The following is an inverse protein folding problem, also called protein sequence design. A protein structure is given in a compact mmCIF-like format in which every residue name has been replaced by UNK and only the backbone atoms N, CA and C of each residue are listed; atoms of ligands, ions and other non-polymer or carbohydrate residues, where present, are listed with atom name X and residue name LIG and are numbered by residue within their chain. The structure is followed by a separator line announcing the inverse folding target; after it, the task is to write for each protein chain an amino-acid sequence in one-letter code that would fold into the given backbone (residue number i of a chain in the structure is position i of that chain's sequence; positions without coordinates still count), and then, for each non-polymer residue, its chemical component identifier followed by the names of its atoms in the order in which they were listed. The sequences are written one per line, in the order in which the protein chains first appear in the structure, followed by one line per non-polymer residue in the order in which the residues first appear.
data_IF_766228552255
#
_entry.id   IF_766228552255
#
_cell.length_a   1.000
_cell.length_b   1.000
_cell.length_c   1.000
_cell.angle_alpha   90.00
_cell.angle_beta   90.00
_cell.angle_gamma   90.00
#
_symmetry.space_group_name_H-M   'P 1'
#
loop_
_entity.id
_entity.type
_entity.pdbx_description
1 polymer ?
#
# COMPACT_ATOMS: atom_id res chain seq x y z
N UNK A 1 11.97 -19.96 8.51
CA UNK A 1 11.28 -19.34 6.77
C UNK A 1 10.69 -21.15 6.43
N UNK A 2 9.86 -21.17 6.50
CA UNK A 2 9.19 -22.08 5.65
C UNK A 2 9.56 -21.19 3.55
N UNK A 3 10.01 -22.11 2.96
CA UNK A 3 10.24 -21.52 1.72
C UNK A 3 9.20 -21.38 1.31
N UNK A 4 8.50 -19.91 0.88
CA UNK A 4 7.59 -19.82 0.22
C UNK A 4 7.13 -20.53 -1.33
N UNK A 5 6.32 -21.12 -1.51
CA UNK A 5 6.37 -22.12 -3.16
C UNK A 5 6.17 -20.62 -4.18
N UNK A 6 7.20 -21.03 -5.09
CA UNK A 6 7.91 -20.16 -6.69
C UNK A 6 6.27 -20.00 -6.90
N UNK A 7 5.14 -20.19 -7.06
CA UNK A 7 3.87 -20.15 -7.35
C UNK A 7 3.27 -18.93 -6.75
N UNK A 8 3.69 -19.08 -5.23
CA UNK A 8 2.94 -18.12 -4.38
C UNK A 8 4.24 -16.60 -4.82
N UNK A 9 5.57 -16.77 -4.78
CA UNK A 9 5.88 -15.55 -4.89
C UNK A 9 5.84 -14.67 -6.29
N UNK A 10 5.44 -15.91 -7.19
CA UNK A 10 5.07 -15.38 -8.57
C UNK A 10 3.62 -14.66 -8.83
N UNK A 11 2.80 -14.64 -7.86
CA UNK A 11 1.44 -14.18 -7.39
C UNK A 11 1.95 -12.78 -6.69
N UNK A 12 2.54 -12.68 -6.03
CA UNK A 12 2.90 -11.58 -5.08
C UNK A 12 3.57 -10.76 -6.14
N UNK A 13 4.52 -11.14 -6.71
CA UNK A 13 4.99 -10.01 -7.96
C UNK A 13 4.38 -9.68 -8.54
N UNK A 14 3.11 -10.25 -9.02
CA UNK A 14 2.23 -10.28 -10.02
C UNK A 14 1.60 -9.15 -9.78
N UNK A 15 0.55 -9.44 -8.26
CA UNK A 15 0.21 -8.14 -7.59
C UNK A 15 0.65 -6.58 -7.10
N UNK A 16 2.08 -6.83 -6.57
CA UNK A 16 2.58 -5.40 -6.44
C UNK A 16 3.15 -4.55 -8.33
N UNK A 17 3.47 -5.39 -9.23
CA UNK A 17 3.30 -5.17 -10.67
C UNK A 17 2.28 -4.56 -11.29
N UNK A 18 1.00 -4.94 -11.04
CA UNK A 18 -0.22 -4.24 -11.57
C UNK A 18 -0.43 -3.40 -10.54
N UNK A 19 -0.27 -3.45 -9.39
CA UNK A 19 -0.52 -1.92 -8.95
C UNK A 19 0.24 -0.82 -8.66
N UNK A 20 1.47 -1.10 -8.85
CA UNK A 20 1.96 -0.17 -9.79
C UNK A 20 2.22 0.25 -10.48
N UNK A 21 1.35 -0.28 -11.66
CA UNK A 21 0.86 0.49 -13.19
C UNK A 21 -0.02 0.76 -12.62
N UNK A 22 -0.94 0.50 -11.92
CA UNK A 22 -1.97 1.34 -11.81
C UNK A 22 -2.09 2.99 -10.61
N UNK A 23 -1.15 2.56 -9.98
CA UNK A 23 -0.21 3.56 -9.64
C UNK A 23 -0.63 4.86 -10.05
N UNK A 24 0.99 4.31 -11.30
CA UNK A 24 1.65 4.92 -12.09
C UNK A 24 0.65 5.58 -13.02
N UNK A 25 -0.35 5.07 -13.69
CA UNK A 25 -1.11 5.43 -14.37
C UNK A 25 -2.12 6.37 -13.83
N UNK A 26 -2.46 6.36 -12.94
CA UNK A 26 -2.97 7.37 -11.73
C UNK A 26 -2.39 8.95 -11.24
N UNK A 27 -0.98 8.54 -11.19
CA UNK A 27 -0.11 9.51 -11.40
C UNK A 27 -0.15 10.57 -12.86
N UNK A 28 -0.21 9.51 -13.84
CA UNK A 28 -0.08 10.12 -14.77
C UNK A 28 -1.13 11.29 -15.21
N UNK A 29 -2.51 10.47 -14.91
CA UNK A 29 -3.86 11.50 -14.91
C UNK A 29 -4.07 12.05 -13.99
N UNK A 30 -3.16 12.03 -12.92
CA UNK A 30 -3.46 13.80 -12.14
C UNK A 30 -2.29 14.87 -12.64
N UNK A 31 -1.32 14.22 -13.42
CA UNK A 31 -0.47 15.57 -13.49
C UNK A 31 -1.26 16.00 -15.00
N UNK A 32 -2.09 15.28 -15.89
CA UNK A 32 -2.62 15.38 -16.96
C UNK A 32 -3.71 16.58 -16.58
N UNK A 33 -4.86 16.22 -15.13
CA UNK A 33 -5.67 17.52 -15.33
C UNK A 33 -5.19 18.77 -15.27
N UNK A 34 -6.05 19.75 -15.96
CA UNK A 34 -5.81 20.74 -16.39
C UNK A 34 -5.98 21.70 -14.83
N UNK A 35 -6.77 20.93 -13.93
CA UNK A 35 -6.92 21.91 -12.87
C UNK A 35 -5.58 21.72 -11.57
N UNK A 36 -4.82 21.05 -11.89
CA UNK A 36 -3.55 21.15 -11.29
C UNK A 36 -3.08 22.23 -10.64
N UNK A 37 -2.36 22.85 -11.61
CA UNK A 37 -2.13 24.37 -11.07
C UNK A 37 -2.83 25.01 -10.19
N UNK A 38 -3.98 25.36 -10.57
CA UNK A 38 -5.46 25.70 -9.86
C UNK A 38 -5.21 25.90 -8.64
N UNK A 39 -5.37 24.12 -8.26
CA UNK A 39 -5.94 23.46 -7.33
C UNK A 39 -5.26 22.77 -6.45
N UNK A 40 -3.69 22.95 -6.71
CA UNK A 40 -2.40 22.43 -6.48
C UNK A 40 -2.45 22.30 -4.62
N UNK A 41 -2.98 23.50 -4.23
CA UNK A 41 -2.68 23.21 -2.54
C UNK A 41 -4.23 22.43 -2.46
N UNK A 42 -5.16 22.15 -2.79
CA UNK A 42 -6.36 21.39 -2.61
C UNK A 42 -5.48 20.08 -2.23
N UNK A 43 -5.14 19.67 -3.85
CA UNK A 43 -4.01 18.60 -3.66
C UNK A 43 -3.24 17.62 -3.26
N UNK A 44 -2.71 18.70 -2.52
CA UNK A 44 -1.72 18.71 -1.27
C UNK A 44 -2.35 18.37 -0.27
N UNK A 45 -3.59 18.89 0.53
CA UNK A 45 -4.26 19.04 1.66
C UNK A 45 -4.98 17.51 0.86
N UNK A 46 -5.44 16.84 0.51
CA UNK A 46 -6.06 16.00 0.12
C UNK A 46 -4.92 14.32 0.18
N UNK A 47 -4.06 14.76 -0.41
CA UNK A 47 -2.78 13.87 -0.35
C UNK A 47 -2.09 13.42 0.62
N UNK A 48 -2.56 14.63 1.67
CA UNK A 48 -1.79 14.27 3.20
C UNK A 48 -3.15 13.84 4.13
N UNK A 49 -4.30 14.27 3.92
CA UNK A 49 -5.62 13.10 4.34
C UNK A 49 -5.89 11.78 3.94
N UNK A 50 -5.24 11.59 2.50
CA UNK A 50 -4.89 10.03 2.05
C UNK A 50 -3.66 9.12 3.03
N UNK A 51 -2.46 10.16 3.13
CA UNK A 51 -1.46 9.62 3.65
C UNK A 51 -1.88 9.16 5.19
N UNK A 52 -2.38 10.19 5.76
CA UNK A 52 -3.02 10.39 7.41
C UNK A 52 -4.19 8.74 7.55
N UNK A 53 -5.21 8.71 6.43
CA UNK A 53 -6.13 7.42 6.20
C UNK A 53 -4.97 6.60 6.00
N UNK A 54 -3.75 6.46 5.70
CA UNK A 54 -3.15 5.19 5.32
C UNK A 54 -3.43 4.38 6.83
N UNK A 55 -2.70 5.12 8.09
CA UNK A 55 -3.07 4.81 9.73
C UNK A 55 -3.85 4.05 9.91
N UNK A 56 -5.01 4.84 9.67
CA UNK A 56 -6.55 3.85 9.80
C UNK A 56 -6.47 2.76 9.25
N UNK A 57 -6.76 2.97 7.88
CA UNK A 57 -7.31 1.34 7.22
C UNK A 57 -6.56 0.24 7.66
N UNK A 58 -4.59 0.44 7.37
CA UNK A 58 -3.93 -0.24 7.64
C UNK A 58 -3.65 -0.72 8.62
N UNK A 59 -4.18 0.04 10.07
CA UNK A 59 -4.75 -0.48 11.28
C UNK A 59 -5.51 -1.59 11.36
N UNK A 60 -6.52 -0.87 10.57
CA UNK A 60 -8.53 -1.53 10.83
C UNK A 60 -8.12 -2.88 9.80
N UNK A 61 -7.59 -2.80 8.88
CA UNK A 61 -7.01 -4.34 8.02
C UNK A 61 -6.35 -5.06 9.25
N UNK A 62 -5.08 -4.84 9.38
CA UNK A 62 -4.24 -5.56 10.26
C UNK A 62 -5.10 -6.17 12.00
N UNK A 63 -6.25 -5.33 12.53
CA UNK A 63 -6.58 -6.00 13.68
C UNK A 63 -8.05 -6.89 12.63
N UNK A 64 -8.68 -6.48 11.74
CA UNK A 64 -9.39 -7.29 11.01
C UNK A 64 -8.72 -8.70 10.70
N UNK A 65 -7.47 -8.57 9.98
CA UNK A 65 -6.73 -9.85 9.69
C UNK A 65 -6.61 -11.00 10.83
N UNK A 66 -6.24 -10.31 11.73
CA UNK A 66 -5.74 -11.16 13.18
C UNK A 66 -7.03 -11.49 13.99
N UNK A 67 -8.33 -10.76 13.56
CA UNK A 67 -9.29 -11.42 14.71
C UNK A 67 -9.83 -12.60 13.81
N UNK A 68 -10.36 -12.33 12.77
CA UNK A 68 -11.25 -13.43 11.60
C UNK A 68 -10.33 -14.33 10.83
N UNK A 69 -9.22 -14.42 10.41
CA UNK A 69 -8.55 -15.40 10.10
C UNK A 69 -7.72 -15.85 10.92
N UNK A 70 -6.95 -17.22 9.73
CA UNK A 70 -5.43 -17.73 10.40
C UNK A 70 -4.74 -18.44 9.05
N UNK A 71 -4.01 -18.79 9.17
CA UNK A 71 -2.61 -19.47 8.26
C UNK A 71 -3.39 -20.55 7.33
N UNK A 72 -4.68 -21.10 7.94
CA UNK A 72 -4.85 -22.35 7.16
C UNK A 72 -6.21 -21.77 6.42
N UNK A 73 -6.48 -20.21 6.60
CA UNK A 73 -7.52 -19.88 5.72
C UNK A 73 -7.38 -20.24 4.19
N UNK A 74 -8.51 -20.80 3.52
CA UNK A 74 -8.43 -21.12 1.96
C UNK A 74 -7.62 -19.56 1.45
N UNK A 75 -6.90 -19.32 0.56
CA UNK A 75 -6.25 -18.19 -0.61
C UNK A 75 -5.54 -17.26 0.13
N UNK A 76 -6.54 -16.75 1.31
CA UNK A 76 -5.93 -15.63 2.35
C UNK A 76 -4.63 -15.88 3.03
N UNK A 77 -5.13 -17.11 3.78
CA UNK A 77 -4.16 -17.39 4.63
C UNK A 77 -2.45 -17.76 4.34
N UNK A 78 -2.32 -18.22 3.24
CA UNK A 78 -0.73 -18.75 3.01
C UNK A 78 -0.51 -17.77 1.75
N UNK A 79 -1.24 -16.65 1.44
CA UNK A 79 -1.27 -15.28 0.43
C UNK A 79 -0.50 -14.27 1.71
N UNK A 80 -1.28 -14.18 2.54
CA UNK A 80 -1.23 -12.39 3.24
C UNK A 80 -1.11 -12.83 4.74
N UNK A 81 -2.09 -14.18 5.60
CA UNK A 81 -1.63 -14.20 6.99
C UNK A 81 -0.64 -15.08 7.60
N UNK A 82 -0.04 -16.21 6.71
CA UNK A 82 1.18 -16.34 7.04
C UNK A 82 2.10 -15.85 7.65
N UNK A 83 2.69 -15.14 6.22
CA UNK A 83 3.72 -13.72 6.37
C UNK A 83 3.69 -13.19 7.58
N UNK A 84 2.16 -12.40 7.61
CA UNK A 84 1.65 -11.37 8.05
C UNK A 84 1.71 -11.82 10.02
N UNK A 85 1.46 -13.11 10.02
CA UNK A 85 1.77 -14.05 11.55
C UNK A 85 3.16 -14.14 12.27
N UNK A 86 4.18 -14.32 10.85
CA UNK A 86 5.28 -14.71 11.30
C UNK A 86 6.25 -13.60 11.70
N UNK A 87 5.89 -12.17 12.10
CA UNK A 87 6.46 -11.08 12.47
C UNK A 87 6.25 -10.98 14.40
N UNK A 88 4.96 -11.57 14.35
CA UNK A 88 4.39 -11.50 16.08
C UNK A 88 5.49 -12.81 16.79
N UNK A 89 5.81 -14.00 16.02
CA UNK A 89 6.70 -14.80 17.00
C UNK A 89 7.99 -14.70 16.23
N UNK A 90 8.73 -14.09 15.22
CA UNK A 90 10.15 -14.01 14.67
C UNK A 90 10.55 -12.35 14.08
N UNK A 91 10.36 -11.12 15.32
CA UNK A 91 10.00 -9.65 14.50
C UNK A 91 11.29 -9.59 13.70
N UNK A 92 12.61 -10.39 13.88
CA UNK A 92 14.08 -10.24 13.22
C UNK A 92 13.27 -10.67 11.79
N UNK A 93 12.57 -11.69 11.38
CA UNK A 93 12.43 -12.27 9.74
C UNK A 93 11.83 -11.15 8.74
N UNK A 94 10.86 -10.40 9.29
CA UNK A 94 10.54 -9.19 9.04
C UNK A 94 11.17 -8.38 8.41
N UNK A 95 11.98 -8.37 9.09
CA UNK A 95 13.50 -7.17 8.94
C UNK A 95 14.35 -7.87 7.30
N UNK A 96 14.56 -9.11 7.24
CA UNK A 96 15.33 -9.76 6.15
C UNK A 96 14.09 -9.62 4.77
N UNK A 97 12.65 -9.67 4.90
CA UNK A 97 11.96 -9.94 3.75
C UNK A 97 12.22 -8.93 2.97
N UNK A 98 12.28 -9.03 1.46
CA UNK A 98 12.11 -7.88 0.40
C UNK A 98 10.83 -6.78 0.45
N UNK A 99 10.89 -6.24 -0.23
CA UNK A 99 10.11 -4.93 -0.45
C UNK A 99 8.61 -5.72 -1.22
N UNK A 100 8.92 -7.16 -1.59
CA UNK A 100 7.29 -7.50 -2.45
C UNK A 100 6.45 -8.30 -1.16
N UNK A 101 7.48 -9.41 -0.52
CA UNK A 101 7.38 -9.67 0.76
C UNK A 101 6.47 -9.39 1.50
N UNK A 102 7.05 -7.85 2.15
CA UNK A 102 6.66 -6.83 3.05
C UNK A 102 5.50 -6.26 2.54
N UNK A 103 5.26 -5.65 1.44
CA UNK A 103 4.13 -4.73 0.82
C UNK A 103 3.08 -5.60 0.38
N UNK A 104 3.21 -6.65 0.01
CA UNK A 104 2.01 -7.71 -0.54
C UNK A 104 0.18 -7.11 -0.31
N UNK A 105 0.23 -7.00 1.06
CA UNK A 105 -0.91 -6.96 1.67
C UNK A 105 -1.23 -5.08 1.07
N UNK A 106 -0.63 -4.48 1.94
CA UNK A 106 -0.92 -2.95 1.37
C UNK A 106 -1.43 -2.90 0.24
N UNK A 107 -0.86 -3.84 -0.84
CA UNK A 107 -0.80 -3.81 -2.49
C UNK A 107 -2.06 -4.54 -2.84
N UNK A 108 -2.62 -5.56 -2.34
CA UNK A 108 -3.69 -5.71 -1.90
C UNK A 108 -4.85 -5.46 -1.74
N UNK A 109 -4.57 -4.22 -1.11
CA UNK A 109 -5.93 -3.87 -0.26
C UNK A 109 -6.10 -2.45 -1.38
N UNK A 110 -5.29 -2.06 -1.80
CA UNK A 110 -5.10 -0.68 -2.62
C UNK A 110 -5.52 -0.88 -4.14
N UNK A 111 -5.56 -2.71 -4.69
CA UNK A 111 -5.69 -2.58 -5.94
C UNK A 111 -7.29 -2.33 -6.15
N UNK A 112 -8.41 -2.70 -5.37
CA UNK A 112 -9.72 -2.55 -5.62
C UNK A 112 -9.76 -0.65 -6.06
N UNK A 113 -9.49 -0.22 -4.98
CA UNK A 113 -9.71 1.57 -5.35
C UNK A 113 -9.11 1.97 -6.12
N UNK A 114 -7.51 1.40 -6.42
CA UNK A 114 -6.47 1.76 -7.92
C UNK A 114 -7.33 1.73 -8.90
N UNK A 115 -7.77 0.05 -9.01
CA UNK A 115 -8.53 0.15 -10.51
C UNK A 115 -9.68 0.83 -10.97
N UNK A 116 -10.82 0.99 -9.84
CA UNK A 116 -11.62 1.76 -9.55
C UNK A 116 -11.02 3.22 -10.19
N UNK A 117 -10.39 3.43 -9.47
CA UNK A 117 -9.93 5.55 -9.86
C UNK A 117 -9.16 5.20 -11.32
N UNK A 118 -8.61 3.99 -12.02
CA UNK A 118 -8.02 4.43 -13.23
C UNK A 118 -9.08 3.94 -14.14
N UNK A 119 -10.26 3.48 -14.01
CA UNK A 119 -11.25 2.89 -14.90
C UNK A 119 -12.40 4.10 -14.66
N UNK A 120 -12.51 5.00 -13.64
CA UNK A 120 -13.78 6.63 -14.06
C UNK A 120 -12.76 7.54 -15.25
N UNK A 121 -13.00 6.62 -16.43
CA UNK A 121 -13.34 7.64 -17.32
C UNK A 121 -13.88 8.62 -17.48
N UNK A 122 -13.57 9.78 -16.50
CA UNK A 122 -13.61 11.13 -16.93
C UNK A 122 -13.41 11.62 -18.38
N UNK A 123 -14.28 11.94 -19.15
CA UNK A 123 -13.77 12.46 -20.60
C UNK A 123 -13.67 14.28 -20.29
N UNK A 124 -13.87 14.90 -19.01
CA UNK A 124 -13.37 15.68 -18.71
C UNK A 124 -11.84 16.30 -17.92
N UNK A 125 -11.40 17.06 -18.48
CA UNK A 125 -9.53 17.52 -18.01
C UNK A 125 -9.70 17.83 -16.60
N UNK A 126 -11.00 18.89 -16.58
CA UNK A 126 -10.97 19.52 -15.73
C UNK A 126 -12.51 18.99 -14.96
N UNK A 127 -11.67 17.56 -14.31
CA UNK A 127 -12.73 17.28 -12.93
C UNK A 127 -12.13 16.87 -11.88
N UNK A 128 -12.50 17.51 -10.66
CA UNK A 128 -12.49 18.10 -9.89
C UNK A 128 -12.19 17.20 -8.79
N UNK A 129 -12.98 16.64 -9.17
CA UNK A 129 -13.44 15.41 -8.28
C UNK A 129 -12.63 14.22 -8.01
N UNK A 130 -12.23 13.87 -9.77
CA UNK A 130 -11.49 12.95 -9.98
C UNK A 130 -9.90 13.50 -9.17
N UNK A 131 -9.44 15.01 -9.65
CA UNK A 131 -7.88 15.20 -9.18
C UNK A 131 -8.08 14.90 -7.64
N UNK A 132 -9.10 15.15 -6.77
CA UNK A 132 -8.91 15.16 -5.91
C UNK A 132 -8.80 13.79 -5.02
N UNK A 133 -9.96 13.05 -5.53
CA UNK A 133 -9.89 11.55 -5.29
C UNK A 133 -7.97 11.06 -5.85
N UNK A 134 -7.44 11.25 -6.72
CA UNK A 134 -6.28 10.67 -7.37
C UNK A 134 -5.02 11.20 -6.35
N UNK A 135 -5.12 12.31 -5.81
CA UNK A 135 -4.46 13.04 -4.98
C UNK A 135 -4.23 12.03 -3.63
N UNK A 136 -5.78 11.64 -2.87
CA UNK A 136 -5.94 11.07 -1.74
C UNK A 136 -5.44 9.52 -2.29
N UNK A 137 -6.23 8.95 -3.28
CA UNK A 137 -5.44 7.21 -3.15
C UNK A 137 -3.50 7.05 -3.47
N UNK A 138 -2.93 8.56 -3.92
CA UNK A 138 -1.46 8.67 -4.29
C UNK A 138 -1.00 8.70 -2.50
N UNK A 139 -1.05 9.61 -2.05
CA UNK A 139 -1.14 9.68 -0.25
C UNK A 139 -1.70 8.56 0.18
N UNK A 140 -2.47 7.34 0.10
CA UNK A 140 -2.92 6.31 0.49
C UNK A 140 -1.64 5.66 0.94
N UNK A 141 -1.52 5.26 -0.62
CA UNK A 141 -0.65 4.35 -0.93
C UNK A 141 0.89 4.58 -0.43
N UNK A 142 1.18 5.62 -0.51
CA UNK A 142 2.57 6.08 -0.09
C UNK A 142 2.53 5.96 1.49
N UNK A 143 1.32 6.41 2.15
CA UNK A 143 1.39 6.16 3.57
C UNK A 143 1.20 4.71 3.84
N UNK A 144 0.46 3.88 3.14
CA UNK A 144 0.41 2.62 3.66
C UNK A 144 1.87 1.55 3.47
N UNK A 145 2.63 2.29 2.24
CA UNK A 145 4.02 1.54 2.28
C UNK A 145 5.12 2.03 3.46
N UNK A 146 4.79 3.84 3.48
CA UNK A 146 5.62 3.71 4.79
C UNK A 146 5.03 2.99 5.98
N UNK A 147 3.95 2.61 6.59
CA UNK A 147 3.80 1.84 7.57
C UNK A 147 4.68 0.58 8.17
N UNK A 148 4.31 -0.49 6.68
CA UNK A 148 5.73 -1.51 6.82
C UNK A 148 7.00 -1.17 6.60
N UNK A 149 7.05 -0.12 5.90
CA UNK A 149 8.84 0.45 6.12
C UNK A 149 9.31 0.92 7.22
N UNK A 150 8.65 2.07 7.92
CA UNK A 150 8.89 2.45 9.56
C UNK A 150 8.69 1.15 10.45
N UNK A 151 7.65 0.06 10.22
CA UNK A 151 7.20 -1.01 11.35
C UNK A 151 8.66 -1.85 11.06
N UNK A 152 9.27 -1.84 9.72
CA UNK A 152 10.65 -2.90 9.56
C UNK A 152 11.46 -1.92 10.25
N UNK A 153 12.00 -0.59 9.98
CA UNK A 153 13.08 0.05 10.62
C UNK A 153 12.94 -0.05 12.03
N UNK A 154 11.72 -0.07 12.76
CA UNK A 154 11.43 -0.34 14.18
C UNK A 154 12.48 -1.74 14.84
N UNK A 155 12.04 -2.65 13.89
CA UNK A 155 12.36 -4.06 14.75
C UNK A 155 14.01 -4.07 13.91
N UNK A 156 14.53 -3.35 13.01
CA UNK A 156 15.91 -3.21 12.57
C UNK A 156 17.09 -3.48 13.76
N UNK A 157 17.96 -4.01 14.21
CA UNK A 157 18.77 -3.43 14.71
C UNK A 157 19.85 -2.15 13.80
N UNK A 158 20.19 -2.16 13.20
CA UNK A 158 20.83 -1.10 12.64
C UNK A 158 20.12 -0.46 11.40
N UNK A 159 18.51 0.56 11.47
CA UNK A 159 17.94 1.41 10.54
C UNK A 159 18.62 2.57 10.19
N UNK A 160 17.98 2.63 8.97
CA UNK A 160 18.84 3.97 8.42
C UNK A 160 19.10 5.35 9.65
N UNK A 161 20.03 6.06 9.31
CA UNK A 161 20.45 7.03 10.32
C UNK A 161 19.33 8.03 10.55
N UNK A 162 18.57 8.76 9.77
CA UNK A 162 17.44 9.21 9.51
C UNK A 162 16.20 8.68 10.58
N UNK A 163 15.71 7.42 10.41
CA UNK A 163 15.08 6.32 10.96
C UNK A 163 15.16 6.45 12.79
N UNK A 164 16.77 6.25 13.06
CA UNK A 164 16.89 6.81 14.32
C UNK A 164 16.18 8.04 15.49
N UNK A 165 16.36 8.79 14.39
CA UNK A 165 15.80 10.13 15.00
C UNK A 165 14.18 10.44 14.66
N UNK A 166 13.13 8.93 14.39
CA UNK A 166 12.02 9.11 14.08
C UNK A 166 11.51 8.53 15.45
#
# INVERSE_FOLDING_TARGET
MVKQGTILTLVKYFIVFVSLCFLTTLLVQTIRNQLTEEFFVFGIIFFVLGYALADLITGTVHWFCDSFFSENTPLIGPLIIASFREHHTHPQLFTQDKFIEQDTTSFFVLLVPLVLAVGSKSSNIYDLSNYLWHCTLIGLSIGAFGTNLFHKWAHQKNPPRFAKKL
#
